data_IF_684648741508
#
_entry.id   IF_684648741508
#
_cell.length_a   1.000
_cell.length_b   1.000
_cell.length_c   1.000
_cell.angle_alpha   90.00
_cell.angle_beta   90.00
_cell.angle_gamma   90.00
#
_symmetry.space_group_name_H-M   'P 1'
#
loop_
_entity.id
_entity.type
_entity.pdbx_description
1 polymer ?
#
# COMPACT_ATOMS: atom_id res chain seq x y z
N UNK A 1 15.63 10.09 -28.26
CA UNK A 1 16.59 8.62 -28.78
C UNK A 1 15.87 7.61 -28.43
N UNK A 2 15.86 6.40 -29.36
CA UNK A 2 15.19 5.01 -28.57
C UNK A 2 16.31 4.09 -28.79
N UNK A 3 16.81 3.76 -27.80
CA UNK A 3 17.65 2.43 -27.52
C UNK A 3 17.74 1.35 -27.17
N UNK A 4 18.51 0.04 -27.40
CA UNK A 4 18.58 -1.24 -26.88
C UNK A 4 19.02 -1.41 -25.73
N UNK A 5 19.17 -1.84 -24.28
CA UNK A 5 19.90 -2.74 -23.74
C UNK A 5 19.73 -3.87 -23.01
N UNK A 6 19.98 -4.63 -24.09
CA UNK A 6 19.99 -6.54 -23.33
C UNK A 6 18.35 -6.29 -23.86
N UNK A 7 17.57 -6.62 -22.37
CA UNK A 7 16.00 -6.86 -22.87
C UNK A 7 15.22 -5.72 -22.11
N UNK A 8 15.57 -4.41 -21.77
CA UNK A 8 15.19 -3.08 -22.12
C UNK A 8 15.57 -2.17 -23.16
N UNK A 9 14.00 -1.18 -23.02
CA UNK A 9 14.07 -0.15 -23.95
C UNK A 9 14.45 1.11 -23.79
N UNK A 10 15.35 1.85 -23.90
CA UNK A 10 15.74 3.20 -23.34
C UNK A 10 15.11 4.21 -24.19
N UNK A 11 14.73 5.17 -23.70
CA UNK A 11 14.14 6.07 -24.12
C UNK A 11 14.80 7.62 -24.15
N UNK A 12 15.63 8.49 -24.78
CA UNK A 12 16.38 9.95 -24.07
C UNK A 12 15.36 10.61 -24.90
N UNK A 13 14.52 11.73 -24.50
CA UNK A 13 14.51 12.81 -24.80
C UNK A 13 15.03 13.96 -23.98
N UNK A 14 14.60 15.30 -24.61
CA UNK A 14 14.94 16.70 -23.91
C UNK A 14 14.32 16.67 -22.39
N UNK A 15 14.69 16.24 -21.27
CA UNK A 15 14.70 16.51 -19.66
C UNK A 15 13.45 15.35 -19.44
N UNK A 16 13.75 13.85 -20.51
CA UNK A 16 12.66 12.72 -19.41
C UNK A 16 13.76 11.71 -20.42
N UNK A 17 14.09 10.74 -19.22
CA UNK A 17 14.73 9.08 -19.09
C UNK A 17 13.33 8.33 -18.73
N UNK A 18 13.42 7.62 -20.08
CA UNK A 18 11.99 6.34 -19.96
C UNK A 18 13.22 5.13 -20.07
N UNK A 19 12.79 4.09 -18.45
CA UNK A 19 13.02 2.46 -19.16
C UNK A 19 11.91 1.72 -19.16
N UNK A 20 11.99 0.30 -20.49
CA UNK A 20 11.29 0.12 -20.37
C UNK A 20 11.58 -1.51 -19.66
N UNK A 21 11.13 -2.07 -19.18
CA UNK A 21 11.65 -3.48 -18.95
C UNK A 21 10.91 -4.44 -18.55
N UNK A 22 10.72 -5.78 -18.91
CA UNK A 22 10.64 -7.11 -18.40
C UNK A 22 10.40 -6.99 -17.32
N UNK A 23 9.30 -7.34 -16.26
CA UNK A 23 9.05 -7.92 -14.76
C UNK A 23 8.72 -9.02 -14.49
N UNK A 24 9.34 -10.20 -15.00
CA UNK A 24 8.37 -11.45 -14.69
C UNK A 24 8.40 -11.48 -16.28
N UNK A 25 7.27 -12.74 -16.42
CA UNK A 25 6.70 -12.88 -17.45
C UNK A 25 5.52 -12.71 -17.94
N UNK A 26 4.89 -11.86 -19.32
CA UNK A 26 3.44 -11.09 -19.39
C UNK A 26 3.30 -9.77 -18.50
N UNK A 27 4.71 -9.32 -17.49
CA UNK A 27 4.43 -8.42 -17.42
C UNK A 27 6.00 -6.99 -17.60
N UNK A 28 5.51 -5.73 -18.02
CA UNK A 28 6.58 -4.89 -18.11
C UNK A 28 6.30 -4.12 -17.09
N UNK A 29 7.44 -3.21 -16.58
CA UNK A 29 7.67 -1.92 -16.06
C UNK A 29 8.08 -1.00 -16.49
N UNK A 30 7.29 0.36 -16.50
CA UNK A 30 7.91 1.48 -17.11
C UNK A 30 8.41 2.41 -15.86
N UNK A 31 9.12 3.60 -16.11
CA UNK A 31 10.13 4.09 -15.12
C UNK A 31 10.16 5.57 -16.14
N UNK A 32 9.92 6.87 -15.88
CA UNK A 32 10.15 7.46 -16.23
C UNK A 32 10.90 8.55 -14.91
N UNK A 33 11.95 9.86 -15.29
CA UNK A 33 12.79 10.39 -14.88
C UNK A 33 13.11 11.23 -15.15
N UNK A 34 13.03 12.59 -14.43
CA UNK A 34 13.81 13.84 -15.63
C UNK A 34 15.27 14.03 -15.13
N UNK A 35 15.51 12.65 -14.04
CA UNK A 35 16.89 12.52 -13.44
C UNK A 35 17.20 10.89 -14.13
N UNK A 36 18.20 10.76 -13.01
CA UNK A 36 18.52 8.86 -13.20
C UNK A 36 17.37 8.05 -12.64
N UNK A 37 17.24 6.81 -13.28
CA UNK A 37 16.25 6.09 -12.80
C UNK A 37 17.17 5.56 -11.43
N UNK A 38 15.96 5.46 -10.44
CA UNK A 38 16.01 4.91 -9.87
C UNK A 38 15.39 3.50 -9.19
N UNK A 39 16.17 2.85 -8.48
CA UNK A 39 15.31 1.33 -8.27
C UNK A 39 15.02 1.04 -6.87
N UNK A 40 13.72 1.64 -6.82
CA UNK A 40 12.95 1.94 -6.11
C UNK A 40 11.59 0.97 -6.05
N UNK A 41 11.54 -0.22 -5.17
CA UNK A 41 10.77 -1.49 -5.40
C UNK A 41 9.38 -1.54 -4.72
N UNK A 42 9.64 -0.69 -3.49
CA UNK A 42 8.69 -0.27 -2.72
C UNK A 42 7.60 -1.61 -1.84
N UNK A 43 6.70 -1.69 -2.61
CA UNK A 43 5.78 -3.23 -2.21
C UNK A 43 6.60 -4.36 -3.19
N UNK A 44 7.05 -3.96 -4.24
CA UNK A 44 7.07 -5.22 -5.23
C UNK A 44 8.86 -6.00 -4.33
N UNK A 45 8.08 -7.37 -4.93
CA UNK A 45 9.04 -8.64 -4.96
C UNK A 45 10.30 -8.50 -5.95
N UNK A 46 11.51 -8.85 -5.74
CA UNK A 46 12.56 -9.16 -6.42
C UNK A 46 11.68 -9.64 -8.24
N UNK A 47 11.86 -8.95 -9.21
CA UNK A 47 11.42 -9.35 -10.37
C UNK A 47 12.20 -11.11 -10.70
N UNK A 48 10.95 -11.71 -10.92
CA UNK A 48 11.47 -12.57 -11.71
C UNK A 48 11.96 -12.80 -13.37
N UNK A 49 12.99 -13.94 -13.83
CA UNK A 49 13.32 -13.75 -14.86
C UNK A 49 12.58 -14.21 -16.20
N UNK A 50 12.65 -13.43 -16.91
CA UNK A 50 11.82 -13.76 -18.44
C UNK A 50 12.40 -13.75 -19.73
N UNK A 51 11.90 -14.40 -20.43
CA UNK A 51 12.71 -14.40 -21.70
C UNK A 51 12.30 -13.07 -22.86
N UNK A 52 12.16 -12.36 -22.39
CA UNK A 52 12.11 -11.08 -23.33
C UNK A 52 13.07 -10.77 -24.80
N UNK A 53 11.92 -10.42 -25.44
CA UNK A 53 12.51 -10.39 -26.92
C UNK A 53 12.18 -8.66 -27.88
N UNK A 54 13.57 -8.53 -28.47
CA UNK A 54 13.35 -7.10 -28.49
C UNK A 54 13.50 -6.82 -30.24
N UNK A 55 12.68 -6.28 -31.03
CA UNK A 55 12.78 -6.31 -32.40
C UNK A 55 12.62 -5.06 -32.54
N UNK A 56 12.96 -4.19 -33.81
CA UNK A 56 13.18 -3.23 -34.67
C UNK A 56 12.15 -3.60 -36.07
N UNK A 57 11.06 -2.30 -36.04
CA UNK A 57 9.99 -2.69 -37.30
C UNK A 57 10.00 -0.83 -37.53
N UNK A 58 10.85 -0.87 -38.87
CA UNK A 58 11.13 0.55 -39.55
C UNK A 58 11.38 1.41 -37.89
N UNK A 59 11.25 2.76 -37.60
CA UNK A 59 11.26 3.65 -36.84
C UNK A 59 11.08 3.02 -34.86
N UNK A 60 10.03 2.19 -35.12
CA UNK A 60 9.30 1.62 -34.07
C UNK A 60 9.87 0.30 -33.73
N UNK A 61 10.39 0.25 -31.79
CA UNK A 61 10.52 -0.50 -31.26
C UNK A 61 9.88 -1.26 -30.42
N UNK A 62 9.67 -3.08 -30.88
CA UNK A 62 8.71 -3.80 -30.12
C UNK A 62 9.39 -4.72 -29.26
N UNK A 63 8.95 -4.36 -28.01
CA UNK A 63 9.08 -5.80 -27.05
C UNK A 63 8.21 -6.90 -26.74
N UNK A 64 8.51 -7.93 -27.00
CA UNK A 64 7.58 -9.10 -26.96
C UNK A 64 7.84 -9.86 -25.30
N UNK A 65 7.12 -9.72 -24.16
CA UNK A 65 7.34 -10.62 -22.99
C UNK A 65 5.88 -11.67 -22.69
N UNK A 66 5.99 -12.69 -23.46
CA UNK A 66 5.25 -13.57 -23.34
C UNK A 66 3.95 -13.28 -23.90
N UNK A 67 3.11 -12.93 -23.44
CA UNK A 67 1.62 -12.48 -23.93
C UNK A 67 1.47 -10.89 -24.38
N UNK A 68 2.35 -10.25 -23.68
CA UNK A 68 2.39 -8.62 -23.47
C UNK A 68 3.48 -8.48 -24.77
N UNK A 69 3.01 -7.02 -25.62
CA UNK A 69 3.30 -6.78 -26.56
C UNK A 69 3.72 -5.49 -26.12
N UNK A 70 4.61 -4.61 -26.32
CA UNK A 70 5.56 -2.90 -25.97
C UNK A 70 5.56 -2.46 -27.28
N UNK A 71 4.98 -1.18 -27.61
CA UNK A 71 5.51 -1.01 -29.16
C UNK A 71 5.45 0.56 -28.57
N UNK A 72 7.24 0.84 -28.98
CA UNK A 72 7.44 2.10 -28.56
C UNK A 72 8.06 2.98 -30.04
N UNK A 73 7.07 4.15 -30.00
CA UNK A 73 7.64 4.80 -31.44
C UNK A 73 9.20 5.35 -31.61
N UNK A 74 9.21 5.55 -32.68
CA UNK A 74 10.45 6.58 -32.77
C UNK A 74 10.43 7.55 -32.23
N UNK A 75 9.25 8.54 -31.63
CA UNK A 75 9.03 9.73 -30.80
C UNK A 75 9.16 9.15 -29.45
N UNK A 76 8.88 7.87 -28.95
CA UNK A 76 9.09 7.58 -27.52
C UNK A 76 7.80 6.93 -27.21
N UNK A 77 6.70 7.26 -27.83
CA UNK A 77 5.06 7.27 -27.46
C UNK A 77 5.13 5.25 -27.37
N UNK A 78 4.36 5.26 -26.25
CA UNK A 78 4.11 3.75 -25.81
C UNK A 78 2.92 3.30 -25.41
N UNK A 79 2.77 2.14 -25.99
CA UNK A 79 1.89 1.43 -26.62
C UNK A 79 1.74 -0.37 -25.96
N UNK A 80 0.50 -0.21 -25.29
CA UNK A 80 0.40 -2.05 -24.88
C UNK A 80 -0.73 -2.69 -25.83
N UNK A 81 -0.06 -4.01 -26.42
CA UNK A 81 -1.15 -4.86 -26.95
C UNK A 81 -0.62 -6.36 -26.22
N UNK A 82 -2.00 -7.37 -26.64
CA UNK A 82 -1.64 -8.46 -26.73
C UNK A 82 -1.37 -8.84 -27.78
N UNK A 83 -1.21 -10.74 -27.72
CA UNK A 83 -1.19 -11.14 -28.91
C UNK A 83 -1.75 -11.50 -30.22
N UNK A 84 -3.28 -10.83 -29.65
CA UNK A 84 -4.12 -11.52 -30.64
C UNK A 84 -3.64 -10.12 -31.50
N UNK A 85 -3.07 -9.02 -31.24
CA UNK A 85 -2.65 -7.87 -31.72
C UNK A 85 -4.19 -6.80 -31.57
N UNK A 86 -4.28 -6.99 -30.38
CA UNK A 86 -5.38 -6.13 -29.66
C UNK A 86 -4.69 -5.08 -29.09
N UNK A 87 -5.29 -3.70 -29.44
CA UNK A 87 -4.33 -2.47 -28.22
C UNK A 87 -5.50 -2.84 -27.04
N UNK A 88 -4.10 -2.74 -26.10
CA UNK A 88 -4.86 -2.87 -24.34
C UNK A 88 -4.88 -1.29 -23.90
N UNK A 89 -4.11 -0.71 -23.49
CA UNK A 89 -3.36 0.48 -23.45
C UNK A 89 -2.71 1.25 -23.95
N UNK A 90 -2.33 2.55 -24.38
CA UNK A 90 -1.46 3.33 -24.82
C UNK A 90 -1.81 4.69 -24.32
N UNK A 91 -0.50 5.35 -24.13
CA UNK A 91 0.00 6.51 -24.11
C UNK A 91 -1.02 8.00 -24.79
N UNK A 92 -1.58 8.80 -24.18
CA UNK A 92 -2.12 9.91 -24.18
C UNK A 92 -1.26 10.60 -25.94
N UNK A 93 -1.75 10.39 -27.23
CA UNK A 93 -0.84 11.06 -28.03
C UNK A 93 -1.96 12.05 -28.43
N UNK A 94 -1.84 13.54 -28.81
CA UNK A 94 -2.39 14.84 -29.32
C UNK A 94 -2.17 15.44 -30.32
N UNK A 95 -1.90 15.46 -31.48
CA UNK A 95 -0.95 16.16 -32.36
C UNK A 95 -1.35 17.59 -32.15
N UNK A 96 -2.88 18.04 -31.81
CA UNK A 96 -3.47 19.01 -31.94
C UNK A 96 -3.37 19.64 -30.92
N UNK A 97 -2.36 19.35 -29.85
CA UNK A 97 -2.56 19.87 -28.43
C UNK A 97 -0.59 19.65 -28.09
N UNK A 98 -0.18 20.10 -27.43
CA UNK A 98 1.23 20.45 -26.70
C UNK A 98 0.37 19.32 -24.95
N UNK A 99 -0.36 18.48 -25.10
CA UNK A 99 -0.52 17.95 -23.71
C UNK A 99 0.26 16.43 -23.52
N UNK A 100 1.38 16.54 -23.45
CA UNK A 100 2.22 15.74 -23.05
C UNK A 100 1.83 14.17 -22.20
N UNK A 101 2.05 12.81 -23.16
CA UNK A 101 1.44 11.68 -22.27
C UNK A 101 2.24 11.57 -20.81
N UNK A 102 2.97 12.15 -20.36
CA UNK A 102 3.97 12.70 -19.32
C UNK A 102 4.41 14.03 -18.70
N UNK A 103 4.19 14.18 -17.64
CA UNK A 103 4.54 15.33 -16.88
C UNK A 103 5.15 15.17 -15.80
N UNK A 104 6.53 16.31 -15.70
CA UNK A 104 7.20 16.48 -14.73
C UNK A 104 7.77 17.65 -14.46
N UNK A 105 7.02 17.84 -13.05
CA UNK A 105 7.27 18.94 -12.62
C UNK A 105 8.21 19.69 -11.77
N UNK A 106 9.36 20.31 -11.62
CA UNK A 106 10.38 19.99 -10.60
C UNK A 106 9.86 21.03 -9.37
N UNK A 107 9.81 20.44 -7.90
CA UNK A 107 9.73 20.26 -7.04
C UNK A 107 10.70 21.00 -5.91
N UNK A 108 10.68 21.17 -4.90
CA UNK A 108 11.64 21.66 -3.84
C UNK A 108 12.16 19.70 -3.43
N UNK A 109 13.29 19.79 -3.35
CA UNK A 109 14.03 18.65 -2.68
C UNK A 109 14.04 17.30 -3.74
N UNK A 110 14.83 17.50 -5.00
CA UNK A 110 14.57 16.79 -6.10
C UNK A 110 13.39 15.80 -6.52
N UNK A 111 12.26 16.43 -6.23
CA UNK A 111 10.75 16.01 -6.09
C UNK A 111 10.25 16.82 -6.96
N UNK A 112 9.38 15.65 -8.02
CA UNK A 112 8.34 16.14 -9.29
C UNK A 112 6.86 16.17 -9.16
N UNK A 113 6.16 17.28 -9.47
CA UNK A 113 4.54 16.77 -9.29
C UNK A 113 4.49 15.59 -10.70
N UNK A 114 4.29 14.53 -10.50
CA UNK A 114 4.20 13.67 -12.02
C UNK A 114 2.85 13.13 -12.37
N UNK A 115 2.46 13.38 -13.60
CA UNK A 115 1.31 12.94 -14.22
C UNK A 115 1.79 11.70 -15.66
N UNK A 116 1.05 10.40 -15.44
CA UNK A 116 0.89 9.79 -16.47
C UNK A 116 -0.58 10.00 -17.03
N UNK A 117 -0.34 9.98 -18.27
CA UNK A 117 -1.85 10.65 -19.23
C UNK A 117 -1.80 8.99 -19.95
N UNK A 118 -2.93 8.39 -20.19
CA UNK A 118 -3.05 6.87 -20.99
C UNK A 118 -4.45 7.60 -22.15
N UNK A 119 -4.74 7.18 -23.49
CA UNK A 119 -6.51 7.15 -23.82
C UNK A 119 -7.21 6.13 -23.50
N UNK A 120 -8.34 6.55 -22.84
CA UNK A 120 -9.26 5.82 -22.64
C UNK A 120 -10.26 5.17 -23.85
N UNK A 121 -10.54 4.08 -23.85
CA UNK A 121 -11.37 3.01 -24.75
C UNK A 121 -12.33 2.83 -24.87
N UNK A 122 -13.34 3.00 -25.69
CA UNK A 122 -14.86 2.93 -25.62
C UNK A 122 -14.91 2.04 -25.17
N UNK A 123 -15.94 1.66 -24.12
CA UNK A 123 -16.66 0.69 -23.36
C UNK A 123 -15.67 0.16 -22.63
N UNK A 124 -14.61 0.68 -22.30
CA UNK A 124 -13.42 0.43 -21.09
C UNK A 124 -14.05 0.44 -19.83
N UNK A 125 -13.84 -0.29 -18.76
CA UNK A 125 -14.58 -0.48 -17.31
C UNK A 125 -13.40 -0.84 -16.51
N UNK A 126 -13.14 -0.08 -15.01
CA UNK A 126 -11.88 -0.21 -14.46
C UNK A 126 -12.51 -0.65 -12.84
N UNK A 127 -11.72 -1.67 -12.63
CA UNK A 127 -12.25 -2.68 -11.04
C UNK A 127 -10.79 -2.91 -10.21
N UNK A 128 -11.33 -2.44 -8.69
CA UNK A 128 -10.11 -2.30 -7.90
C UNK A 128 -9.40 -1.09 -7.00
N UNK A 129 -8.42 -0.71 -6.85
CA UNK A 129 -8.05 0.46 -5.92
C UNK A 129 -8.38 0.14 -4.75
N UNK A 130 -8.64 -0.86 -3.98
CA UNK A 130 -8.57 -0.98 -3.05
C UNK A 130 -10.18 -1.32 -2.43
N UNK A 131 -10.37 -1.20 -0.81
CA UNK A 131 -11.50 -0.67 -0.48
C UNK A 131 -11.45 1.33 0.01
N UNK A 132 -12.35 1.79 -1.06
CA UNK A 132 -12.68 3.12 -0.80
C UNK A 132 -13.99 3.15 0.13
N UNK A 133 -14.34 4.57 -0.09
CA UNK A 133 -15.78 4.55 0.79
C UNK A 133 -16.66 5.09 0.05
N UNK A 134 -17.19 4.48 -1.20
CA UNK A 134 -18.23 5.00 -2.18
C UNK A 134 -18.39 3.19 -2.69
N UNK A 135 -19.73 3.38 -3.41
CA UNK A 135 -20.67 2.20 -3.86
C UNK A 135 -20.42 2.03 -5.01
N UNK A 136 -19.21 2.63 -5.86
CA UNK A 136 -18.86 2.16 -7.22
C UNK A 136 -17.86 0.95 -7.40
N UNK A 137 -18.86 0.22 -8.08
CA UNK A 137 -18.00 -1.50 -8.61
C UNK A 137 -17.10 -1.03 -9.60
N UNK A 138 -17.74 -0.08 -10.66
CA UNK A 138 -17.08 0.17 -11.91
C UNK A 138 -16.73 1.68 -11.83
N UNK A 139 -15.24 2.03 -12.03
CA UNK A 139 -14.56 3.36 -11.39
C UNK A 139 -14.50 4.21 -12.74
N UNK A 140 -15.14 3.87 -13.69
CA UNK A 140 -15.27 4.32 -15.14
C UNK A 140 -15.81 5.76 -14.65
N UNK A 141 -15.65 7.07 -14.55
CA UNK A 141 -15.77 7.98 -14.75
C UNK A 141 -15.56 8.66 -13.41
N UNK A 142 -14.85 8.28 -12.38
CA UNK A 142 -14.67 8.68 -11.17
C UNK A 142 -13.21 8.72 -11.26
N UNK A 143 -13.07 9.88 -10.43
CA UNK A 143 -11.69 10.93 -9.73
C UNK A 143 -11.66 10.14 -8.21
N UNK A 144 -10.39 9.52 -7.92
CA UNK A 144 -10.42 8.92 -6.86
C UNK A 144 -8.99 9.16 -6.20
N UNK A 145 -9.01 9.42 -4.53
CA UNK A 145 -7.32 9.77 -4.23
C UNK A 145 -6.54 8.74 -4.06
N UNK A 146 -5.63 8.73 -4.01
CA UNK A 146 -4.82 7.56 -3.49
C UNK A 146 -4.19 8.56 -2.40
N UNK A 147 -4.35 8.49 -1.48
CA UNK A 147 -3.50 7.91 -0.01
C UNK A 147 -4.78 7.71 0.64
N UNK A 148 -3.52 7.28 2.30
CA UNK A 148 -4.22 6.12 3.42
C UNK A 148 -5.00 6.91 4.03
N UNK A 149 -6.17 6.91 4.42
CA UNK A 149 -7.33 7.56 5.57
C UNK A 149 -7.73 6.23 6.13
N UNK A 150 -8.48 7.19 7.50
CA UNK A 150 -9.49 6.25 7.91
C UNK A 150 -10.60 5.82 6.85
N UNK A 151 -10.76 4.43 7.27
CA UNK A 151 -11.88 4.04 6.51
C UNK A 151 -11.84 3.62 5.18
N UNK A 152 -11.03 4.05 4.62
CA UNK A 152 -10.07 3.14 3.32
C UNK A 152 -9.03 2.48 3.58
N UNK A 153 -8.84 1.60 2.60
CA UNK A 153 -7.34 1.17 2.05
C UNK A 153 -7.54 1.16 0.87
N UNK A 154 -6.10 2.14 0.29
CA UNK A 154 -6.01 2.62 -1.03
C UNK A 154 -5.10 1.28 -1.33
N UNK A 155 -5.31 0.87 -2.67
CA UNK A 155 -4.15 0.04 -3.58
C UNK A 155 -4.10 0.15 -4.45
N UNK A 156 -3.31 0.95 -5.29
CA UNK A 156 -3.02 1.38 -6.52
C UNK A 156 -2.89 0.61 -7.81
N UNK A 157 -3.97 -1.08 -7.56
CA UNK A 157 -3.97 -1.73 -8.52
C UNK A 157 -5.20 -1.47 -9.30
N UNK A 158 -5.27 -1.68 -10.52
CA UNK A 158 -7.16 -1.99 -11.27
C UNK A 158 -6.97 -3.21 -12.32
N UNK A 159 -7.97 -3.35 -12.17
CA UNK A 159 -8.31 -4.54 -13.32
C UNK A 159 -8.99 -3.66 -15.20
N UNK A 160 -8.56 -4.03 -16.01
CA UNK A 160 -8.99 -3.04 -16.88
C UNK A 160 -9.89 -4.37 -17.50
N UNK A 161 -11.43 -3.99 -18.08
CA UNK A 161 -12.38 -4.56 -18.95
C UNK A 161 -11.64 -5.27 -20.26
N UNK A 162 -10.75 -4.47 -20.74
CA UNK A 162 -9.51 -4.65 -21.78
C UNK A 162 -8.86 -5.82 -21.38
N UNK A 163 -8.58 -6.79 -20.46
CA UNK A 163 -7.87 -7.86 -20.51
C UNK A 163 -6.46 -7.62 -19.87
N UNK A 164 -6.05 -6.43 -19.28
CA UNK A 164 -4.96 -6.10 -18.78
C UNK A 164 -4.79 -5.59 -16.93
N UNK A 165 -4.17 -5.55 -15.72
CA UNK A 165 -3.96 -5.00 -14.69
C UNK A 165 -3.20 -3.92 -15.27
N UNK A 166 -3.38 -2.86 -13.76
CA UNK A 166 -2.31 -1.40 -14.10
C UNK A 166 -1.72 -1.49 -12.67
N UNK A 167 -0.66 -1.46 -12.35
CA UNK A 167 -0.22 -1.29 -10.72
C UNK A 167 0.73 0.27 -11.00
N UNK A 168 -0.10 1.39 -10.32
CA UNK A 168 0.64 1.89 -10.21
C UNK A 168 2.06 2.18 -8.56
N UNK A 169 2.94 1.72 -9.15
CA UNK A 169 4.03 1.66 -8.61
C UNK A 169 4.49 2.80 -7.56
N UNK A 170 3.95 3.66 -6.94
CA UNK A 170 3.93 5.16 -6.44
C UNK A 170 3.30 5.32 -5.08
N UNK A 171 4.55 5.60 -3.99
CA UNK A 171 3.07 5.68 -2.66
C UNK A 171 3.23 7.31 -1.91
N UNK A 172 3.47 8.11 -3.37
CA UNK A 172 3.40 9.82 -3.33
C UNK A 172 1.56 9.25 -2.98
N UNK A 173 1.63 10.66 -1.96
CA UNK A 173 0.01 10.99 -2.42
C UNK A 173 -0.35 11.66 -3.72
N UNK A 174 -1.81 11.29 -4.26
CA UNK A 174 -1.68 11.64 -5.77
C UNK A 174 -3.65 11.27 -5.70
N UNK A 175 -3.69 10.88 -7.10
CA UNK A 175 -5.05 10.56 -7.25
C UNK A 175 -4.96 9.82 -8.98
N UNK A 176 -6.17 9.28 -8.98
CA UNK A 176 -6.01 8.85 -10.30
C UNK A 176 -7.67 9.32 -10.40
N UNK A 177 -7.92 10.00 -12.13
CA UNK A 177 -8.92 9.85 -12.74
C UNK A 177 -9.49 9.17 -14.37
N UNK A 178 -10.11 8.27 -14.06
CA UNK A 178 -11.04 7.21 -14.61
C UNK A 178 -11.80 8.19 -15.96
N UNK A 179 -11.68 9.50 -16.24
CA UNK A 179 -12.34 9.82 -17.00
C UNK A 179 -12.32 9.60 -18.93
N UNK A 180 -13.27 9.97 -19.32
CA UNK A 180 -14.21 9.40 -20.40
C UNK A 180 -13.17 9.51 -21.83
N UNK A 181 -12.57 10.57 -21.99
CA UNK A 181 -11.52 10.84 -22.58
C UNK A 181 -9.84 10.57 -22.46
N UNK A 182 -9.61 10.53 -21.16
CA UNK A 182 -8.55 10.03 -20.68
C UNK A 182 -8.61 9.85 -19.63
N UNK A 183 -7.46 8.75 -19.21
CA UNK A 183 -7.44 8.25 -17.86
C UNK A 183 -5.68 8.56 -17.52
N UNK A 184 -5.74 9.45 -15.88
CA UNK A 184 -4.89 10.45 -15.76
C UNK A 184 -4.41 9.60 -14.17
N UNK A 185 -2.91 9.54 -13.86
CA UNK A 185 -2.45 8.76 -12.49
C UNK A 185 -1.82 10.25 -12.40
N UNK A 186 -1.86 10.27 -11.04
CA UNK A 186 -1.22 11.17 -10.45
C UNK A 186 -0.11 11.31 -9.12
N UNK A 187 0.80 11.87 -9.16
CA UNK A 187 1.82 11.97 -7.99
C UNK A 187 2.01 13.47 -7.33
N UNK A 188 1.63 13.78 -6.22
CA UNK A 188 1.68 14.85 -5.86
C UNK A 188 3.33 15.75 -5.80
N UNK A 189 3.99 14.66 -5.06
CA UNK A 189 5.55 14.75 -5.22
C UNK A 189 6.24 13.40 -4.99
N UNK A 190 6.94 12.96 -6.15
CA UNK A 190 7.95 11.91 -6.18
C UNK A 190 8.87 12.36 -6.93
N UNK A 191 9.57 10.79 -7.25
CA UNK A 191 10.87 10.92 -7.64
C UNK A 191 10.88 10.43 -9.36
N UNK A 192 10.37 9.68 -9.88
CA UNK A 192 10.03 9.50 -11.06
C UNK A 192 8.49 8.58 -11.13
N UNK A 193 7.64 8.56 -12.17
CA UNK A 193 6.85 7.55 -13.02
C UNK A 193 7.16 6.83 -12.51
N UNK A 194 6.91 5.45 -11.98
CA UNK A 194 6.60 4.12 -11.87
C UNK A 194 5.27 3.37 -11.88
N UNK A 195 5.66 2.85 -13.13
CA UNK A 195 4.23 1.67 -12.78
C UNK A 195 4.73 0.68 -14.03
N UNK A 196 3.38 -0.75 -13.50
CA UNK A 196 3.66 -2.10 -14.51
C UNK A 196 2.38 -2.36 -15.18
N UNK A 197 2.18 -2.63 -16.07
CA UNK A 197 1.46 -3.17 -17.18
C UNK A 197 1.38 -5.16 -16.98
N UNK A 198 0.21 -5.90 -16.29
CA UNK A 198 0.02 -6.68 -16.37
C UNK A 198 -1.07 -7.57 -17.38
N UNK A 199 -0.81 -8.44 -17.93
CA UNK A 199 -1.66 -9.08 -19.28
C UNK A 199 -2.00 -10.46 -18.72
N UNK A 200 -3.24 -11.18 -18.73
CA UNK A 200 -3.64 -12.44 -18.67
C UNK A 200 -4.84 -13.10 -19.64
N UNK A 201 -5.09 -13.77 -19.54
CA UNK A 201 -6.50 -14.39 -20.65
C UNK A 201 -7.63 -14.19 -19.54
N UNK A 202 -7.85 -13.97 -18.23
CA UNK A 202 -8.49 -13.91 -17.72
C UNK A 202 -8.46 -13.15 -16.37
N UNK A 203 -9.09 -12.35 -16.08
CA UNK A 203 -8.95 -11.61 -13.99
C UNK A 203 -8.13 -11.87 -13.21
N UNK A 204 -8.27 -13.60 -13.61
CA UNK A 204 -7.71 -14.29 -12.18
C UNK A 204 -6.19 -14.48 -12.23
N UNK A 205 -5.69 -14.67 -13.45
CA UNK A 205 -4.62 -14.98 -14.26
C UNK A 205 -3.72 -13.34 -13.94
N UNK A 206 -4.57 -11.99 -14.06
CA UNK A 206 -3.66 -11.06 -13.84
C UNK A 206 -3.52 -10.91 -12.39
N UNK A 207 -4.83 -11.29 -11.48
CA UNK A 207 -4.29 -11.16 -10.25
C UNK A 207 -3.28 -12.00 -9.64
N UNK A 208 -2.99 -13.47 -9.90
CA UNK A 208 -2.24 -13.95 -9.85
C UNK A 208 -0.94 -13.98 -9.90
N UNK A 209 -0.35 -12.91 -10.98
CA UNK A 209 0.73 -12.43 -11.37
C UNK A 209 0.87 -11.13 -10.77
N UNK A 210 -0.61 -10.90 -10.05
CA UNK A 210 -0.14 -9.13 -9.12
C UNK A 210 0.15 -9.53 -8.03
N UNK A 211 -0.40 -10.99 -7.37
CA UNK A 211 0.33 -11.84 -6.06
C UNK A 211 1.62 -12.15 -6.23
N UNK A 212 2.16 -12.61 -7.32
CA UNK A 212 3.45 -12.53 -7.30
C UNK A 212 4.67 -12.11 -6.89
N UNK A 213 3.97 -10.28 -7.60
CA UNK A 213 4.56 -9.28 -7.39
C UNK A 213 5.06 -8.55 -5.91
N UNK A 214 3.71 -8.54 -5.21
CA UNK A 214 3.59 -7.98 -4.28
C UNK A 214 3.63 -8.98 -2.93
N UNK A 215 3.32 -10.49 -2.77
CA UNK A 215 3.11 -11.50 -2.36
C UNK A 215 1.71 -11.78 -2.06
N UNK A 216 1.46 -13.22 -1.99
CA UNK A 216 0.28 -14.26 -1.96
C UNK A 216 -0.17 -13.76 -0.21
N UNK A 217 -1.36 -14.01 0.07
CA UNK A 217 -2.20 -13.93 1.16
C UNK A 217 -1.57 -15.39 1.71
N UNK A 218 -1.43 -15.01 3.41
CA UNK A 218 -0.71 -16.61 3.65
C UNK A 218 -2.63 -17.33 4.02
N UNK A 219 -2.46 -18.43 3.90
CA UNK A 219 -3.42 -18.89 3.79
C UNK A 219 -4.30 -19.14 5.83
N UNK A 220 -5.81 -18.48 5.27
CA UNK A 220 -6.72 -18.75 6.17
C UNK A 220 -6.54 -19.52 7.68
N UNK A 221 -6.93 -19.26 8.70
CA UNK A 221 -6.73 -20.86 9.58
C UNK A 221 -8.13 -20.82 10.04
N UNK A 222 -8.43 -22.15 10.12
CA UNK A 222 -10.17 -22.84 9.77
C UNK A 222 -10.27 -22.09 10.73
N UNK A 223 -9.88 -22.45 12.13
CA UNK A 223 -10.51 -21.76 13.63
C UNK A 223 -10.83 -20.29 13.16
N UNK A 224 -10.30 -19.42 12.68
CA UNK A 224 -11.21 -17.99 12.26
C UNK A 224 -12.09 -17.87 11.80
N UNK A 225 -12.04 -19.29 11.14
CA UNK A 225 -13.75 -19.05 10.48
C UNK A 225 -15.21 -18.86 11.37
N UNK A 226 -14.41 -19.08 12.31
CA UNK A 226 -15.67 -19.34 13.44
C UNK A 226 -16.24 -18.14 13.88
N UNK A 227 -17.01 -18.35 15.08
CA UNK A 227 -17.64 -16.90 16.01
C UNK A 227 -16.59 -15.53 16.90
N UNK A 228 -16.16 -14.71 15.77
CA UNK A 228 -15.25 -13.69 16.84
C UNK A 228 -16.54 -12.85 17.57
N UNK A 229 -15.83 -12.87 18.81
CA UNK A 229 -16.83 -11.81 20.19
C UNK A 229 -15.96 -10.64 20.47
N UNK A 230 -16.54 -9.33 20.75
CA UNK A 230 -16.10 -8.46 20.47
C UNK A 230 -16.75 -7.30 21.17
N UNK A 231 -16.17 -6.30 21.68
CA UNK A 231 -17.19 -5.53 22.11
C UNK A 231 -16.35 -4.01 22.38
N UNK A 232 -16.92 -3.22 21.52
CA UNK A 232 -15.93 -1.35 22.14
C UNK A 232 -16.36 -1.04 24.00
N UNK A 233 -15.36 -1.29 24.74
CA UNK A 233 -14.58 -2.61 25.01
C UNK A 233 -14.86 -3.43 26.11
N UNK A 234 -13.76 -4.59 26.34
CA UNK A 234 -13.90 -4.98 27.72
C UNK A 234 -13.02 -4.20 28.69
N UNK A 235 -13.47 -3.64 30.04
CA UNK A 235 -12.62 -2.83 30.63
C UNK A 235 -11.69 -3.95 31.20
N UNK A 236 -12.29 -5.21 31.54
CA UNK A 236 -11.15 -5.67 32.79
C UNK A 236 -11.15 -7.38 32.01
N UNK A 237 -10.17 -7.77 32.65
CA UNK A 237 -9.77 -9.16 33.12
C UNK A 237 -10.93 -10.17 32.90
N UNK A 238 -11.59 -9.84 34.47
CA UNK A 238 -12.72 -10.40 34.63
C UNK A 238 -14.23 -10.23 33.96
N UNK A 239 -14.47 -9.15 33.05
CA UNK A 239 -15.09 -9.01 32.12
C UNK A 239 -15.26 -9.63 31.49
N UNK A 240 -13.85 -10.13 30.66
CA UNK A 240 -14.10 -10.41 29.54
C UNK A 240 -14.16 -11.91 29.74
N UNK A 241 -12.98 -12.53 30.63
CA UNK A 241 -13.30 -13.52 31.04
C UNK A 241 -14.73 -14.56 31.16
N UNK A 242 -15.54 -13.27 31.94
CA UNK A 242 -17.26 -14.16 32.30
C UNK A 242 -18.22 -14.30 30.71
N UNK A 243 -17.88 -13.08 30.12
CA UNK A 243 -18.50 -13.13 28.22
C UNK A 243 -17.47 -14.16 27.68
N UNK A 244 -16.63 -15.03 27.56
CA UNK A 244 -15.88 -16.15 27.33
C UNK A 244 -16.63 -17.61 27.92
N UNK A 245 -16.71 -17.45 29.24
CA UNK A 245 -16.94 -18.32 30.20
C UNK A 245 -18.66 -18.88 30.04
N UNK A 246 -19.69 -17.16 29.69
CA UNK A 246 -21.21 -17.72 29.25
C UNK A 246 -20.97 -18.03 28.08
N UNK A 247 -20.93 -17.63 26.88
CA UNK A 247 -20.69 -18.31 25.66
C UNK A 247 -20.55 -19.60 25.96
N UNK A 248 -19.62 -20.46 26.25
CA UNK A 248 -19.24 -21.78 26.72
C UNK A 248 -19.94 -22.72 27.37
N UNK A 249 -20.67 -21.78 28.53
CA UNK A 249 -22.16 -22.57 28.88
C UNK A 249 -22.82 -22.61 28.01
N UNK A 250 -23.22 -21.50 27.20
CA UNK A 250 -24.53 -21.85 26.54
C UNK A 250 -24.34 -22.21 24.78
N UNK A 251 -23.52 -23.16 25.05
CA UNK A 251 -23.08 -23.79 24.25
C UNK A 251 -22.63 -23.00 22.77
N UNK A 252 -22.58 -21.54 22.69
CA UNK A 252 -21.99 -20.77 21.71
C UNK A 252 -20.60 -21.53 21.22
N UNK A 253 -20.27 -21.71 20.00
CA UNK A 253 -18.92 -22.26 19.28
C UNK A 253 -18.49 -21.12 19.08
N UNK A 254 -17.69 -20.57 20.20
CA UNK A 254 -16.61 -19.22 19.79
C UNK A 254 -15.60 -19.85 19.81
N UNK A 255 -14.69 -18.98 18.74
CA UNK A 255 -13.44 -19.18 18.16
C UNK A 255 -12.33 -18.22 18.96
N UNK A 256 -13.17 -16.87 18.96
CA UNK A 256 -12.11 -16.04 19.48
C UNK A 256 -12.66 -15.20 20.03
N UNK A 257 -12.58 -14.16 21.21
CA UNK A 257 -12.49 -13.47 21.70
C UNK A 257 -11.36 -11.86 21.90
N UNK A 258 -12.00 -10.78 21.31
CA UNK A 258 -10.80 -9.54 20.92
C UNK A 258 -11.05 -8.73 22.37
N UNK A 259 -9.84 -8.70 22.21
CA UNK A 259 -9.46 -7.09 23.94
C UNK A 259 -8.74 -6.43 22.68
N UNK A 260 -9.75 -4.66 22.84
CA UNK A 260 -9.72 -4.07 22.01
C UNK A 260 -8.86 -2.82 22.62
N UNK A 261 -8.71 -2.00 22.15
CA UNK A 261 -7.98 -0.53 22.95
C UNK A 261 -8.48 0.06 24.07
N UNK A 262 -7.10 0.60 24.76
CA UNK A 262 -7.08 1.15 25.80
C UNK A 262 -7.33 -0.10 27.02
N UNK A 263 -6.42 -1.38 27.14
CA UNK A 263 -6.21 -2.20 27.97
C UNK A 263 -4.45 -1.92 28.23
N UNK A 264 -4.10 -0.93 27.84
CA UNK A 264 -2.68 -0.36 28.08
C UNK A 264 -2.71 0.96 28.94
N UNK A 265 -1.52 1.39 30.19
CA UNK A 265 -1.79 2.20 31.04
C UNK A 265 -1.52 3.62 30.03
N UNK A 266 -1.15 3.69 28.75
CA UNK A 266 -0.08 4.51 28.29
C UNK A 266 -0.56 4.33 26.35
N UNK A 267 -1.34 4.64 25.95
CA UNK A 267 -0.64 5.21 24.42
C UNK A 267 1.06 5.09 24.09
N UNK A 268 1.27 3.68 23.14
CA UNK A 268 2.75 3.37 23.36
C UNK A 268 3.07 2.60 24.31
N UNK A 269 2.91 2.28 25.11
CA UNK A 269 3.52 1.24 25.95
C UNK A 269 3.23 -0.02 26.05
N UNK A 270 2.13 -0.60 25.10
CA UNK A 270 1.97 -2.06 24.15
C UNK A 270 2.20 -3.25 25.25
N UNK A 271 1.71 -2.79 26.46
CA UNK A 271 1.41 -3.81 27.86
C UNK A 271 0.40 -4.06 28.18
N UNK A 272 -0.41 -5.15 29.01
CA UNK A 272 -1.49 -4.70 29.55
C UNK A 272 -1.58 -3.91 30.75
N UNK A 273 -2.48 -3.51 31.42
CA UNK A 273 -2.71 -2.44 32.85
C UNK A 273 -2.52 -3.14 33.78
N UNK A 274 -2.11 -3.88 34.36
CA UNK A 274 -2.37 -4.59 35.63
C UNK A 274 -3.19 -4.06 36.58
N UNK A 275 -3.63 -2.89 36.55
CA UNK A 275 -5.04 -2.18 37.78
C UNK A 275 -6.15 -3.19 37.10
N UNK A 276 -6.15 -3.73 35.88
CA UNK A 276 -7.35 -3.73 35.23
C UNK A 276 -7.25 -5.60 34.61
N UNK A 277 -5.80 -5.88 34.88
CA UNK A 277 -5.38 -6.69 33.99
C UNK A 277 -4.41 -7.70 34.72
N UNK A 278 -4.58 -7.86 36.05
CA UNK A 278 -3.62 -8.08 37.02
C UNK A 278 -2.96 -9.54 36.33
N UNK A 279 -2.97 -10.69 35.69
CA UNK A 279 -2.43 -11.64 35.15
C UNK A 279 -3.10 -12.27 33.88
N UNK A 280 -2.70 -11.40 32.85
CA UNK A 280 -2.67 -12.28 31.67
C UNK A 280 -2.07 -13.63 31.12
N UNK A 281 -1.65 -13.96 31.76
CA UNK A 281 -0.51 -15.02 31.77
C UNK A 281 -2.12 -16.13 31.75
N UNK A 282 -2.52 -15.74 33.01
CA UNK A 282 -4.04 -16.98 33.28
C UNK A 282 -5.21 -16.92 32.52
N UNK A 283 -5.41 -15.60 32.13
CA UNK A 283 -6.46 -15.33 31.16
C UNK A 283 -5.82 -16.03 29.96
N UNK A 284 -5.21 -16.32 29.49
CA UNK A 284 -4.57 -16.92 27.89
C UNK A 284 -5.12 -18.17 28.26
N UNK A 285 -4.09 -19.04 28.99
CA UNK A 285 -4.03 -20.11 29.70
C UNK A 285 -5.70 -20.82 29.98
N UNK A 286 -6.42 -19.73 30.38
CA UNK A 286 -8.11 -20.04 30.73
C UNK A 286 -8.84 -19.77 28.77
N UNK A 287 -8.30 -19.21 28.07
CA UNK A 287 -9.21 -18.86 26.92
C UNK A 287 -8.58 -20.16 26.28
N UNK A 288 -7.49 -20.93 26.41
CA UNK A 288 -6.91 -21.60 25.74
C UNK A 288 -7.29 -23.05 26.04
N UNK A 289 -7.81 -23.29 27.52
CA UNK A 289 -8.24 -24.24 27.72
C UNK A 289 -10.01 -24.31 27.12
N UNK A 290 -10.95 -23.43 26.97
CA UNK A 290 -11.65 -23.25 26.41
C UNK A 290 -12.33 -23.29 25.22
N UNK A 291 -10.68 -23.74 25.05
CA UNK A 291 -10.44 -23.55 22.71
C UNK A 291 -11.09 -22.28 22.44
N UNK A 292 -10.66 -21.09 22.69
CA UNK A 292 -10.95 -19.63 22.63
C UNK A 292 -9.59 -19.28 22.16
N UNK A 293 -9.62 -18.20 21.14
CA UNK A 293 -8.04 -17.46 20.68
C UNK A 293 -8.22 -16.33 21.02
N UNK A 294 -7.30 -15.50 21.89
CA UNK A 294 -7.33 -14.09 22.36
C UNK A 294 -6.87 -13.32 20.91
N UNK A 295 -7.47 -12.21 20.28
CA UNK A 295 -7.11 -11.05 19.75
C UNK A 295 -6.52 -9.82 20.19
N UNK A 296 -5.47 -9.26 20.13
CA UNK A 296 -5.48 -8.24 21.11
C UNK A 296 -5.33 -7.21 19.94
N UNK A 297 -5.76 -5.32 20.42
CA UNK A 297 -5.94 -4.61 19.43
C UNK A 297 -4.10 -3.90 20.03
N UNK A 298 -3.49 -3.62 19.07
CA UNK A 298 -2.51 -2.56 19.12
C UNK A 298 -2.19 -1.64 18.25
N UNK A 299 -1.93 -0.45 18.56
CA UNK A 299 -2.13 1.08 18.12
C UNK A 299 -0.92 1.57 18.10
N UNK A 300 -0.49 2.20 16.81
CA UNK A 300 0.79 2.35 16.33
C UNK A 300 1.27 3.82 17.38
N UNK A 301 0.10 4.45 17.56
CA UNK A 301 0.28 6.23 18.42
C UNK A 301 1.32 5.57 19.62
N UNK A 302 1.66 7.22 20.05
CA UNK A 302 2.54 6.82 21.11
C UNK A 302 2.12 8.76 21.89
N UNK A 303 1.45 8.48 23.06
CA UNK A 303 1.67 9.40 24.44
C UNK A 303 3.37 9.88 24.50
N UNK A 304 3.32 11.20 25.08
CA UNK A 304 4.70 11.84 25.61
C UNK A 304 4.34 11.18 27.02
N UNK A 305 3.69 10.79 27.76
CA UNK A 305 3.55 10.20 28.77
C UNK A 305 4.11 8.84 28.86
N UNK A 306 4.18 7.69 28.18
CA UNK A 306 4.44 6.83 27.61
C UNK A 306 5.81 6.79 28.07
N UNK A 307 6.08 4.84 28.86
CA UNK A 307 6.92 5.30 29.61
C UNK A 307 8.91 5.07 28.03
N UNK A 308 7.37 4.71 26.82
CA UNK A 308 8.72 4.63 25.89
C UNK A 308 8.99 5.66 24.44
N UNK A 309 8.01 6.90 25.23
CA UNK A 309 8.28 8.11 24.33
C UNK A 309 9.80 8.91 23.98
N UNK A 310 10.48 8.92 25.40
CA UNK A 310 11.46 9.30 25.48
C UNK A 310 12.84 8.89 24.40
N UNK A 311 12.66 8.09 24.76
CA UNK A 311 13.84 6.72 24.54
C UNK A 311 13.42 6.87 22.83
N UNK A 312 12.25 6.45 22.18
CA UNK A 312 11.44 6.67 20.48
C UNK A 312 11.87 7.83 20.09
N UNK A 313 11.89 8.76 20.93
CA UNK A 313 11.61 10.39 20.16
C UNK A 313 13.69 10.75 19.90
N UNK A 314 14.68 10.35 21.18
CA UNK A 314 15.99 10.69 21.00
C UNK A 314 16.19 9.55 19.64
N UNK A 315 16.39 8.34 19.86
CA UNK A 315 16.24 7.72 18.87
C UNK A 315 15.67 7.74 17.14
N UNK A 316 15.11 8.73 17.36
CA UNK A 316 14.11 9.09 15.96
C UNK A 316 13.05 8.41 15.17
N UNK A 317 12.96 7.49 15.84
CA UNK A 317 11.79 6.59 15.85
C UNK A 317 10.36 7.09 15.87
N UNK A 318 10.24 8.05 15.78
CA UNK A 318 8.79 8.51 15.94
C UNK A 318 8.63 9.67 14.45
N UNK A 319 7.72 9.53 13.72
CA UNK A 319 7.18 10.55 12.55
C UNK A 319 7.06 11.88 13.28
N UNK A 320 7.68 12.54 12.64
CA UNK A 320 8.48 14.40 13.02
C UNK A 320 7.29 15.31 12.27
N UNK A 321 6.30 16.31 12.37
CA UNK A 321 6.28 17.16 11.99
C UNK A 321 7.36 18.00 11.82
N UNK A 322 7.52 19.01 10.85
CA UNK A 322 8.38 20.55 10.60
C UNK A 322 8.30 21.74 11.49
N UNK A 323 6.56 21.83 11.37
CA UNK A 323 5.89 22.99 11.48
C UNK A 323 4.77 22.45 12.65
N UNK A 324 4.98 23.79 13.51
CA UNK A 324 4.06 23.27 14.89
C UNK A 324 4.18 22.40 15.65
N UNK A 325 3.47 21.90 16.69
CA UNK A 325 3.32 20.80 17.82
C UNK A 325 3.50 19.47 16.73
N UNK A 326 4.09 18.80 17.58
CA UNK A 326 4.75 17.34 17.23
C UNK A 326 3.66 16.27 17.28
N UNK A 327 2.39 16.77 18.18
CA UNK A 327 1.23 15.69 17.95
C UNK A 327 0.59 15.56 16.99
N UNK A 328 0.09 14.51 16.22
CA UNK A 328 -0.57 14.17 14.96
C UNK A 328 -1.60 13.62 14.98
N UNK A 329 -2.51 12.86 16.08
CA UNK A 329 -3.35 13.14 16.54
C UNK A 329 -4.21 13.62 17.96
N UNK A 330 -4.99 13.55 18.44
CA UNK A 330 -5.61 14.03 19.74
C UNK A 330 -6.72 12.49 19.99
N UNK A 331 -6.54 11.74 20.70
CA UNK A 331 -7.50 11.01 21.11
C UNK A 331 -7.70 10.85 22.66
N UNK A 332 -6.58 10.36 23.37
CA UNK A 332 -6.44 11.22 24.82
C UNK A 332 -5.32 11.74 25.27
N UNK A 333 -4.60 12.20 24.00
CA UNK A 333 -3.81 13.01 24.59
C UNK A 333 -3.00 13.65 23.35
N UNK A 334 -1.96 14.45 23.41
CA UNK A 334 -1.50 14.91 22.62
C UNK A 334 -0.11 13.57 21.53
N UNK A 335 -0.74 12.66 20.88
CA UNK A 335 -0.08 11.72 20.38
C UNK A 335 0.76 11.79 19.23
N UNK A 336 1.58 10.96 19.00
CA UNK A 336 2.19 10.65 17.55
C UNK A 336 2.38 9.37 17.03
N UNK A 337 2.62 9.35 15.96
CA UNK A 337 2.68 7.70 15.57
C UNK A 337 4.26 7.28 15.60
N UNK A 338 4.68 6.22 16.10
CA UNK A 338 6.10 5.33 15.49
C UNK A 338 6.28 5.49 14.04
N UNK A 339 7.42 5.66 13.66
CA UNK A 339 7.91 5.51 12.42
C UNK A 339 7.80 4.44 11.72
N UNK A 340 7.27 3.64 11.12
CA UNK A 340 7.06 2.35 10.65
C UNK A 340 7.74 2.21 9.63
N UNK A 341 8.47 3.31 9.05
CA UNK A 341 9.42 2.75 7.59
C UNK A 341 10.49 2.72 8.47
N UNK A 342 10.82 3.39 9.60
CA UNK A 342 11.81 2.94 10.08
C UNK A 342 12.21 1.90 10.67
N UNK A 343 13.45 1.06 10.59
CA UNK A 343 13.44 -0.33 10.69
C UNK A 343 14.17 -0.53 12.03
N UNK A 344 14.83 0.39 12.74
CA UNK A 344 14.69 0.48 14.51
C UNK A 344 13.39 0.44 14.95
N UNK A 345 12.52 1.34 14.56
CA UNK A 345 11.15 1.63 15.05
C UNK A 345 10.30 0.25 15.12
N UNK A 346 10.21 -0.88 13.78
CA UNK A 346 9.55 -1.55 13.73
C UNK A 346 10.14 -3.02 14.94
N UNK A 347 11.57 -2.85 15.26
CA UNK A 347 12.83 -3.79 15.63
C UNK A 347 12.01 -3.53 17.05
N UNK A 348 12.05 -2.21 17.75
CA UNK A 348 11.52 -1.64 19.03
C UNK A 348 10.07 -2.46 19.41
N UNK A 349 9.16 -1.39 18.67
CA UNK A 349 7.90 -2.09 18.91
C UNK A 349 7.63 -3.86 19.23
N UNK A 350 8.14 -4.15 17.97
CA UNK A 350 7.98 -5.74 18.16
C UNK A 350 9.03 -6.28 19.08
N UNK A 351 10.06 -5.95 19.76
CA UNK A 351 10.42 -6.03 21.30
C UNK A 351 9.54 -6.42 22.12
N UNK A 352 8.77 -4.72 22.34
CA UNK A 352 7.61 -4.45 23.20
C UNK A 352 6.78 -5.28 23.21
N UNK A 353 6.12 -5.79 21.95
CA UNK A 353 4.63 -6.72 22.00
C UNK A 353 5.61 -8.38 22.05
N UNK A 354 6.40 -8.61 21.95
CA UNK A 354 6.77 -9.42 21.67
C UNK A 354 6.96 -10.30 23.14
N UNK A 355 7.39 -8.86 24.37
CA UNK A 355 7.68 -9.35 25.70
C UNK A 355 6.52 -9.28 26.37
N UNK A 356 5.85 -8.46 26.25
CA UNK A 356 4.30 -8.46 26.76
C UNK A 356 3.06 -8.87 26.62
N UNK A 357 3.01 -9.39 25.32
CA UNK A 357 1.91 -10.33 24.69
C UNK A 357 1.83 -11.96 24.29
N UNK A 358 3.20 -11.55 23.06
CA UNK A 358 3.51 -12.95 22.66
C UNK A 358 4.34 -14.02 23.50
N UNK A 359 5.07 -13.66 24.66
CA UNK A 359 5.38 -14.63 25.36
C UNK A 359 4.48 -14.72 26.73
N UNK A 360 3.10 -14.14 26.68
CA UNK A 360 2.38 -14.73 27.25
C UNK A 360 1.07 -15.84 26.60
N UNK A 361 1.53 -16.13 25.70
CA UNK A 361 0.92 -17.01 24.76
C UNK A 361 0.01 -16.19 23.79
N UNK A 362 -0.03 -14.82 23.21
CA UNK A 362 -0.93 -14.18 22.71
C UNK A 362 -0.28 -13.96 21.63
N UNK A 363 -0.68 -15.07 19.74
CA UNK A 363 -0.27 -14.82 18.68
C UNK A 363 -1.36 -14.30 17.64
N UNK A 364 -2.51 -13.80 17.77
CA UNK A 364 -3.04 -12.73 16.76
C UNK A 364 -3.45 -10.95 17.92
N UNK A 365 -3.31 -10.41 16.73
CA UNK A 365 -2.81 -9.02 16.64
C UNK A 365 -4.03 -8.08 15.92
N UNK A 366 -4.73 -7.30 16.30
CA UNK A 366 -5.25 -6.38 15.42
C UNK A 366 -4.16 -5.16 15.69
N UNK A 367 -3.70 -4.53 14.45
CA UNK A 367 -2.95 -3.68 14.28
C UNK A 367 -3.93 -2.51 13.79
N UNK A 368 -4.85 -1.81 14.63
CA UNK A 368 -5.60 -0.73 14.39
C UNK A 368 -4.28 0.84 14.44
N UNK A 369 -5.58 1.87 13.82
CA UNK A 369 -5.07 3.02 13.82
C UNK A 369 -4.24 3.30 12.42
N UNK A 370 -3.64 2.41 11.92
CA UNK A 370 -2.46 2.07 11.17
C UNK A 370 -2.67 3.17 9.26
N UNK A 371 -3.82 3.20 9.56
CA UNK A 371 -4.08 3.84 7.74
C UNK A 371 -3.63 5.44 7.57
N UNK A 372 -2.85 5.99 8.03
CA UNK A 372 -3.02 6.77 10.19
C UNK A 372 -4.44 7.42 9.63
N UNK A 373 -4.94 7.42 10.91
CA UNK A 373 -5.93 8.98 11.69
C UNK A 373 -5.01 10.65 11.78
N UNK A 374 -4.31 10.81 11.33
CA UNK A 374 -3.24 11.86 11.10
C UNK A 374 -4.26 13.26 11.15
N UNK A 375 -4.89 14.05 12.15
CA UNK A 375 -5.53 15.19 12.35
C UNK A 375 -5.00 16.78 12.83
N UNK A 376 -4.62 17.61 10.97
CA UNK A 376 -5.16 16.89 9.85
C UNK A 376 -4.39 16.62 9.35
N UNK A 377 -4.86 16.18 8.23
CA UNK A 377 -4.08 15.52 7.29
C UNK A 377 -3.23 16.84 6.12
N UNK A 378 -1.94 16.61 7.23
CA UNK A 378 -1.12 17.53 6.64
C UNK A 378 0.48 17.16 5.81
N UNK A 379 0.53 16.32 4.86
CA UNK A 379 1.45 15.34 4.48
C UNK A 379 2.72 16.29 4.37
N UNK A 380 2.14 17.52 3.95
CA UNK A 380 3.65 18.37 3.37
C UNK A 380 4.10 18.79 4.57
N UNK A 381 3.61 18.48 5.59
CA UNK A 381 4.18 18.73 7.11
C UNK A 381 5.43 17.19 8.01
N UNK A 382 4.92 16.40 7.26
CA UNK A 382 5.09 15.21 7.94
C UNK A 382 6.61 14.61 7.41
N UNK A 383 7.29 14.40 8.16
CA UNK A 383 8.91 13.43 7.60
C UNK A 383 8.86 11.76 8.47
N UNK A 384 9.24 11.32 7.47
CA UNK A 384 9.41 9.63 7.48
C UNK A 384 10.17 9.47 7.82
N UNK A 385 11.30 8.09 8.27
CA UNK A 385 12.56 7.76 8.00
C UNK A 385 12.62 8.04 6.42
N UNK A 386 12.10 7.32 5.43
CA UNK A 386 12.19 6.93 4.28
C UNK A 386 12.04 8.34 3.07
N UNK A 387 11.46 9.33 3.49
CA UNK A 387 10.62 10.79 2.80
C UNK A 387 10.20 11.69 3.71
N UNK A 388 9.56 12.67 2.78
CA UNK A 388 8.26 13.74 3.47
C UNK A 388 6.94 12.72 3.19
N UNK A 389 6.09 13.36 3.87
CA UNK A 389 4.64 12.57 3.97
C UNK A 389 4.00 12.53 2.83
N UNK A 390 4.19 13.33 1.69
CA UNK A 390 3.74 13.76 0.28
C UNK A 390 4.09 12.64 -0.30
N UNK A 391 5.46 12.40 -0.43
CA UNK A 391 6.64 11.19 -0.96
C UNK A 391 5.62 9.73 -0.88
N UNK A 392 5.60 9.33 0.41
CA UNK A 392 5.05 8.30 1.00
C UNK A 392 4.10 7.92 1.81
N UNK A 393 2.99 8.78 1.95
CA UNK A 393 1.56 8.68 2.38
C UNK A 393 0.55 7.91 2.00
N UNK A 394 1.02 7.33 0.52
CA UNK A 394 -0.08 6.51 0.10
C UNK A 394 -0.45 5.39 0.41
#
# INVERSE_FOLDING_TARGET
MVRTIKTKIIVMNEGEHVQIEPYGKHIVRVRVSADEIQDLDWTLFPKEESEATIKKEGTDTIMVNGNLLVKVTGQGHISFWNQKGELLCSELWRMERDTPARVLRGKTGGLFHLEQHFCTRAGEHFFGLGQEAHDLFDLKGATLDLCQQNTKSTIPFVLSSKGYGFVWNNPAIGRVEFGTSETRWVAEAARQIDYLVIVGDNPGEIENRYCRLTGFAPEFPEWATGLWQSKLRYETQEELLSVAKKNKKRGIPLSMIVCDYFHWPQQGDWKFDKAYWPDPAAMVKELTEMGIHLLVSIWPTVDPRSENYFEMREQNMLIRAERGPGALVYCRGAETYYDSTNPSAREFVWKKVKEHYYSLGIQNFWLDEAEPEIGPYDYDNLRYWIGNGMEVSS
#
